data_IF_197139521865
#
_entry.id   IF_197139521865
#
_cell.length_a   1.000
_cell.length_b   1.000
_cell.length_c   1.000
_cell.angle_alpha   90.00
_cell.angle_beta   90.00
_cell.angle_gamma   90.00
#
_symmetry.space_group_name_H-M   'P 1'
#
loop_
_entity.id
_entity.type
_entity.pdbx_description
1 polymer ?
#
# COMPACT_ATOMS: atom_id res chain seq x y z
N UNK A 1 26.43 63.73 -6.82
CA UNK A 1 27.02 62.45 -6.97
C UNK A 1 25.89 61.32 -7.04
N UNK A 2 26.41 60.60 -7.84
CA UNK A 2 24.67 59.63 -8.61
C UNK A 2 25.39 58.12 -7.60
N UNK A 3 24.45 57.36 -6.82
CA UNK A 3 24.52 56.31 -6.32
C UNK A 3 23.97 54.99 -7.54
N UNK A 4 24.95 54.00 -7.69
CA UNK A 4 25.12 53.15 -8.43
C UNK A 4 23.87 52.04 -7.90
N UNK A 5 23.04 51.63 -8.70
CA UNK A 5 21.99 50.86 -8.25
C UNK A 5 22.66 49.43 -8.98
N UNK A 6 22.61 48.53 -7.64
CA UNK A 6 23.26 47.39 -8.46
C UNK A 6 22.08 46.44 -8.89
N UNK A 7 21.45 46.26 -9.52
CA UNK A 7 20.15 44.97 -10.34
C UNK A 7 20.50 43.90 -9.83
N UNK A 8 20.25 43.58 -8.69
CA UNK A 8 20.10 42.12 -7.99
C UNK A 8 18.81 41.08 -8.89
N UNK A 9 20.04 39.82 -9.25
CA UNK A 9 19.34 39.41 -10.40
C UNK A 9 18.21 38.18 -9.68
N UNK A 10 16.87 38.41 -9.48
CA UNK A 10 16.41 37.58 -9.00
C UNK A 10 16.17 36.21 -9.49
N UNK A 11 16.78 35.17 -9.97
CA UNK A 11 16.22 33.82 -10.28
C UNK A 11 15.67 33.04 -8.73
N UNK A 12 14.40 32.89 -8.95
CA UNK A 12 13.64 32.38 -7.94
C UNK A 12 12.87 31.01 -8.96
N UNK A 13 14.03 29.83 -9.01
CA UNK A 13 13.11 28.56 -9.25
C UNK A 13 13.04 27.90 -8.83
N UNK A 14 11.98 28.01 -8.17
CA UNK A 14 11.59 26.57 -7.10
C UNK A 14 10.94 25.41 -7.34
N UNK A 15 11.93 24.95 -8.16
CA UNK A 15 11.90 23.13 -8.68
C UNK A 15 11.26 22.55 -7.31
N UNK A 16 9.95 22.92 -6.84
CA UNK A 16 10.17 21.14 -6.27
C UNK A 16 9.71 20.12 -6.53
N UNK A 17 10.72 19.67 -6.86
CA UNK A 17 10.62 17.94 -7.41
C UNK A 17 10.84 17.41 -5.94
N UNK A 18 10.03 17.83 -5.14
CA UNK A 18 9.83 15.99 -4.24
C UNK A 18 9.95 15.01 -4.60
N UNK A 19 11.47 14.20 -4.09
CA UNK A 19 11.11 12.83 -4.92
C UNK A 19 10.13 11.90 -4.22
N UNK A 20 9.25 11.93 -5.42
CA UNK A 20 7.94 10.31 -4.49
C UNK A 20 8.92 9.39 -4.39
N UNK A 21 8.81 9.16 -3.61
CA UNK A 21 9.54 7.38 -2.98
C UNK A 21 8.76 6.71 -3.87
N UNK A 22 9.45 6.05 -5.48
CA UNK A 22 9.01 4.57 -5.95
C UNK A 22 9.11 4.10 -5.35
N UNK A 23 8.17 3.32 -4.58
CA UNK A 23 8.31 1.93 -3.78
C UNK A 23 7.81 2.04 -2.54
N UNK A 24 6.52 1.26 -2.71
CA UNK A 24 5.81 0.98 -1.58
C UNK A 24 6.95 -0.22 -0.85
N UNK A 25 7.87 0.50 0.29
CA UNK A 25 8.72 -0.71 0.75
C UNK A 25 8.21 -1.89 1.83
N UNK A 26 7.76 -2.77 1.40
CA UNK A 26 6.72 -4.13 1.91
C UNK A 26 7.77 -4.71 3.13
N UNK A 27 8.92 -4.16 2.89
CA UNK A 27 10.05 -4.55 4.29
C UNK A 27 9.22 -4.63 5.38
N UNK A 28 7.72 -3.73 5.73
CA UNK A 28 7.17 -3.64 7.11
C UNK A 28 5.93 -4.60 7.51
N UNK A 29 6.14 -5.58 6.79
CA UNK A 29 5.35 -7.09 7.04
C UNK A 29 5.99 -7.84 8.47
N UNK A 30 6.40 -6.98 9.38
CA UNK A 30 7.47 -7.02 10.34
C UNK A 30 6.16 -7.07 11.53
N UNK A 31 5.82 -8.10 12.28
CA UNK A 31 4.78 -7.85 13.33
C UNK A 31 3.10 -8.40 13.07
N UNK A 32 2.62 -9.07 14.02
CA UNK A 32 1.02 -9.38 13.96
C UNK A 32 0.46 -8.54 13.48
N UNK A 33 0.14 -7.18 14.10
CA UNK A 33 -0.34 -5.95 13.96
C UNK A 33 -0.47 -5.52 12.16
N UNK A 34 1.07 -5.15 12.05
CA UNK A 34 1.40 -4.98 10.57
C UNK A 34 0.93 -5.78 9.40
N UNK A 35 0.86 -7.30 9.46
CA UNK A 35 0.65 -7.83 8.42
C UNK A 35 -1.16 -8.31 8.09
N UNK A 36 -1.44 -8.00 9.71
CA UNK A 36 -2.78 -7.33 9.08
C UNK A 36 -3.63 -6.54 8.24
N UNK A 37 -3.17 -5.03 8.69
CA UNK A 37 -3.35 -4.00 8.00
C UNK A 37 -2.23 -3.83 6.62
N UNK A 38 -1.23 -4.51 6.56
CA UNK A 38 -0.72 -4.74 5.40
C UNK A 38 -1.86 -5.03 4.03
N UNK A 39 -2.10 -6.50 4.68
CA UNK A 39 -2.71 -7.07 3.91
C UNK A 39 -4.18 -6.55 3.46
N UNK A 40 -4.97 -5.84 4.36
CA UNK A 40 -6.26 -5.11 4.04
C UNK A 40 -5.93 -4.34 3.39
N UNK A 41 -4.91 -3.55 3.33
CA UNK A 41 -4.46 -2.61 2.22
C UNK A 41 -4.17 -3.03 1.02
N UNK A 42 -3.88 -3.99 0.57
CA UNK A 42 -3.61 -4.54 -0.64
C UNK A 42 -5.20 -5.07 -1.40
N UNK A 43 -5.91 -5.59 -0.08
CA UNK A 43 -7.64 -6.00 -0.41
C UNK A 43 -8.03 -4.20 -1.20
N UNK A 44 -7.85 -3.35 -0.18
CA UNK A 44 -8.64 -2.27 -0.58
C UNK A 44 -8.22 -1.45 -1.64
N UNK A 45 -6.77 -1.27 -2.45
CA UNK A 45 -6.25 -1.24 -3.51
C UNK A 45 -7.41 -1.47 -4.67
N UNK A 46 -7.33 -3.47 -4.46
CA UNK A 46 -8.05 -3.87 -5.40
C UNK A 46 -9.57 -4.29 -5.54
N UNK A 47 -10.21 -3.37 -4.18
CA UNK A 47 -11.32 -2.99 -4.74
C UNK A 47 -11.05 -1.43 -5.87
N UNK A 48 -10.91 -0.75 -5.46
CA UNK A 48 -10.61 0.26 -5.91
C UNK A 48 -10.32 0.12 -7.46
N UNK A 49 -9.28 -1.13 -7.60
CA UNK A 49 -8.38 -1.27 -9.18
C UNK A 49 -10.42 -2.12 -9.72
N UNK A 50 -10.93 -3.07 -9.58
CA UNK A 50 -11.77 -3.46 -9.63
C UNK A 50 -13.35 -2.68 -10.00
N UNK A 51 -13.46 -1.47 -9.24
CA UNK A 51 -14.39 -0.35 -9.74
C UNK A 51 -13.79 0.60 -10.47
N UNK A 52 -12.21 0.86 -11.06
CA UNK A 52 -11.86 0.82 -11.92
C UNK A 52 -11.68 0.49 -13.55
N UNK A 53 -12.42 -1.01 -13.46
CA UNK A 53 -12.13 -1.67 -14.58
C UNK A 53 -10.80 -2.58 -14.40
N UNK A 54 -10.09 -2.32 -13.86
CA UNK A 54 -8.30 -2.99 -13.96
C UNK A 54 -8.99 -4.17 -13.85
N UNK A 55 -8.39 -5.40 -15.00
CA UNK A 55 -8.22 -6.29 -14.79
C UNK A 55 -7.52 -7.30 -13.45
N UNK A 56 -8.29 -8.50 -12.69
CA UNK A 56 -7.61 -8.43 -11.55
C UNK A 56 -5.91 -9.51 -11.96
N UNK A 57 -5.83 -9.99 -13.09
CA UNK A 57 -4.45 -10.14 -13.54
C UNK A 57 -3.38 -8.93 -13.24
N UNK A 58 -4.01 -8.30 -13.21
CA UNK A 58 -2.37 -6.99 -13.30
C UNK A 58 -2.32 -7.09 -11.67
N UNK A 59 -3.41 -7.01 -10.98
CA UNK A 59 -2.74 -7.38 -8.98
C UNK A 59 -2.21 -8.70 -8.45
N UNK A 60 -2.19 -9.45 -9.80
CA UNK A 60 -1.70 -10.72 -9.08
C UNK A 60 -0.02 -11.05 -8.83
N UNK A 61 0.26 -9.63 -9.86
CA UNK A 61 1.68 -9.60 -9.76
C UNK A 61 2.76 -9.30 -8.15
N UNK A 62 1.51 -8.15 -7.71
CA UNK A 62 1.43 -8.05 -5.82
C UNK A 62 2.05 -9.72 -5.05
N UNK A 63 1.80 -11.00 -5.66
CA UNK A 63 1.52 -11.63 -5.01
C UNK A 63 2.97 -12.18 -5.09
N UNK A 64 3.78 -12.01 -6.45
CA UNK A 64 4.80 -12.85 -6.20
C UNK A 64 5.96 -12.96 -5.52
N UNK A 65 6.44 -13.67 -4.90
CA UNK A 65 7.03 -14.37 -4.13
C UNK A 65 8.23 -13.58 -4.83
N UNK A 66 9.51 -12.63 -4.33
CA UNK A 66 10.27 -13.10 -5.35
C UNK A 66 11.32 -14.19 -5.02
N UNK A 67 11.62 -15.12 -6.24
CA UNK A 67 12.30 -15.98 -6.32
C UNK A 67 13.91 -15.40 -6.29
N UNK A 68 14.35 -16.19 -5.53
CA UNK A 68 16.14 -15.93 -5.23
C UNK A 68 16.75 -16.08 -6.51
N UNK A 69 17.21 -15.72 -7.56
CA UNK A 69 17.95 -15.61 -8.97
C UNK A 69 18.38 -17.17 -8.99
N UNK A 70 17.18 -18.00 -9.91
CA UNK A 70 17.40 -19.54 -10.29
C UNK A 70 16.17 -19.38 -11.51
N UNK A 71 16.59 -19.69 -12.65
CA UNK A 71 15.01 -19.66 -13.81
C UNK A 71 14.55 -21.54 -13.65
N UNK A 72 14.81 -21.74 -12.10
CA UNK A 72 14.07 -22.84 -12.20
C UNK A 72 12.54 -22.66 -10.64
N UNK A 73 12.63 -21.02 -10.48
CA UNK A 73 11.93 -20.76 -9.37
C UNK A 73 10.75 -19.75 -10.06
N UNK A 74 9.74 -20.75 -10.46
CA UNK A 74 8.41 -20.67 -11.12
C UNK A 74 7.78 -19.33 -9.65
N UNK A 75 6.83 -18.53 -10.54
CA UNK A 75 6.36 -18.04 -9.75
C UNK A 75 5.73 -18.08 -8.76
N UNK A 76 6.33 -18.18 -7.47
CA UNK A 76 5.41 -18.17 -6.79
C UNK A 76 4.88 -17.55 -6.25
N UNK A 77 3.36 -18.00 -6.18
CA UNK A 77 2.60 -16.59 -5.59
C UNK A 77 2.34 -16.66 -4.08
N UNK A 78 2.03 -15.85 -3.35
CA UNK A 78 1.69 -15.91 -2.00
C UNK A 78 0.19 -16.32 -1.75
N UNK A 79 -0.29 -17.57 -1.81
CA UNK A 79 -1.39 -17.94 -1.89
C UNK A 79 -2.31 -17.02 -0.51
N UNK A 80 -1.91 -16.80 0.60
CA UNK A 80 -2.79 -15.62 1.43
C UNK A 80 -2.78 -14.26 0.60
N UNK A 81 -2.10 -13.75 -0.10
CA UNK A 81 -2.38 -12.82 -0.71
C UNK A 81 -3.29 -12.60 -2.37
N UNK A 82 -2.65 -13.75 -2.94
CA UNK A 82 -4.04 -13.67 -3.66
C UNK A 82 -5.06 -14.38 -3.85
N UNK A 83 -5.16 -14.93 -2.24
CA UNK A 83 -6.65 -14.97 -1.90
C UNK A 83 -7.28 -13.46 -1.32
N UNK A 84 -6.49 -13.10 -0.63
CA UNK A 84 -7.30 -11.81 -0.33
C UNK A 84 -7.10 -10.50 -1.73
N UNK A 85 -6.49 -10.43 -2.63
CA UNK A 85 -6.33 -9.86 -4.09
C UNK A 85 -7.77 -10.41 -4.62
N UNK A 86 -8.21 -11.63 -4.96
CA UNK A 86 -9.00 -11.92 -5.45
C UNK A 86 -10.30 -12.03 -4.90
N UNK A 87 -10.48 -12.19 -3.20
CA UNK A 87 -11.73 -11.75 -2.66
C UNK A 87 -11.87 -10.21 -3.01
N UNK A 88 -11.01 -9.38 -2.81
CA UNK A 88 -11.52 -7.90 -2.72
C UNK A 88 -11.99 -7.55 -4.44
N UNK A 89 -11.58 -8.01 -5.08
CA UNK A 89 -11.67 -8.23 -6.45
C UNK A 89 -13.91 -8.38 -6.82
N UNK A 90 -13.92 -9.44 -5.69
CA UNK A 90 -14.97 -10.01 -6.04
C UNK A 90 -16.02 -9.05 -5.08
N UNK A 91 -15.74 -8.41 -3.63
CA UNK A 91 -16.36 -7.47 -3.25
C UNK A 91 -17.46 -6.79 -4.01
N UNK A 92 -18.44 -6.69 -3.46
CA UNK A 92 -20.01 -6.04 -4.03
C UNK A 92 -20.01 -4.49 -3.65
N UNK A 93 -19.54 -4.15 -2.52
CA UNK A 93 -19.59 -3.04 -1.85
C UNK A 93 -18.78 -1.82 -1.96
N UNK A 94 -19.14 -0.98 -1.62
CA UNK A 94 -18.44 0.46 -2.27
C UNK A 94 -16.46 -0.23 -1.02
N UNK A 95 -15.52 0.88 -2.34
CA UNK A 95 -14.08 0.73 -1.18
C UNK A 95 -14.18 1.38 0.13
N UNK A 96 -15.04 2.37 0.89
CA UNK A 96 -15.35 2.83 2.27
C UNK A 96 -16.20 1.88 3.06
N UNK A 97 -16.99 0.96 2.19
CA UNK A 97 -17.20 -0.62 2.83
C UNK A 97 -16.40 -1.65 3.14
N UNK A 98 -15.86 -1.58 2.29
CA UNK A 98 -14.41 -2.70 2.58
C UNK A 98 -13.59 -2.20 3.55
N UNK A 99 -13.27 -0.82 3.54
CA UNK A 99 -12.45 -0.19 4.78
C UNK A 99 -12.82 -0.27 6.02
N UNK A 100 -13.61 -0.05 6.11
CA UNK A 100 -14.92 -0.23 7.42
C UNK A 100 -14.89 -1.31 7.72
N UNK A 101 -15.06 -2.43 6.92
CA UNK A 101 -14.86 -3.94 7.67
C UNK A 101 -13.75 -4.25 7.86
N UNK A 102 -12.59 -4.56 6.72
CA UNK A 102 -11.67 -5.02 6.90
C UNK A 102 -10.64 -4.55 8.01
N UNK A 103 -10.40 -2.81 7.67
CA UNK A 103 -9.60 -2.22 9.02
C UNK A 103 -10.33 -2.51 10.69
N UNK A 104 -11.35 -2.22 10.74
CA UNK A 104 -12.30 -2.45 12.15
C UNK A 104 -11.88 -3.87 12.52
N UNK A 105 -12.01 -5.22 11.33
CA UNK A 105 -11.44 -6.38 12.23
C UNK A 105 -9.92 -6.76 12.49
N UNK A 106 -8.95 -5.91 11.79
CA UNK A 106 -7.76 -5.73 11.93
C UNK A 106 -7.40 -5.22 13.43
N UNK A 107 -8.41 -3.74 13.95
CA UNK A 107 -8.06 -2.96 14.62
C UNK A 107 -8.76 -4.33 16.34
N UNK A 108 -9.80 -5.26 15.98
CA UNK A 108 -10.08 -5.85 17.13
C UNK A 108 -9.44 -6.99 17.19
N UNK A 109 -8.61 -7.54 16.19
CA UNK A 109 -7.27 -8.28 16.38
C UNK A 109 -5.95 -8.07 17.37
N UNK A 110 -5.81 -7.01 17.19
CA UNK A 110 -4.34 -6.24 17.94
C UNK A 110 -4.82 -5.78 19.29
N UNK A 111 -6.37 -5.67 20.35
CA UNK A 111 -6.34 -5.72 21.31
C UNK A 111 -6.13 -6.91 22.25
N UNK A 112 -5.06 -7.01 23.14
CA UNK A 112 -4.65 -8.10 23.96
C UNK A 112 -5.84 -7.45 25.19
N UNK A 113 -6.66 -7.70 25.55
CA UNK A 113 -7.43 -7.59 27.00
C UNK A 113 -6.51 -7.59 28.38
N UNK A 114 -5.50 -6.49 28.07
CA UNK A 114 -4.82 -6.36 29.14
C UNK A 114 -6.18 -6.26 30.35
N UNK A 115 -6.44 -6.73 31.36
CA UNK A 115 -7.22 -6.37 32.62
C UNK A 115 -8.20 -6.96 33.21
N UNK A 116 -8.31 -8.88 33.14
CA UNK A 116 -8.90 -8.78 34.32
C UNK A 116 -8.33 -9.00 35.47
N UNK A 117 -8.47 -7.87 36.24
CA UNK A 117 -7.80 -7.42 37.26
C UNK A 117 -9.49 -6.30 37.79
N UNK A 118 -9.94 -7.30 38.59
CA UNK A 118 -10.99 -6.76 39.65
C UNK A 118 -10.76 -8.23 40.64
#
# INVERSE_FOLDING_TARGET
MKRIIRTMWVAVMLGLSAPVPAGLDIHVVGGGASGCFGSAMVGFDSVINSRLGVPAEHALDMAALSAGTGAAAGNRLSTPLLTVILDAYLWEGSPHDYAVNVFYSCAQQQTPIVGAGR
#
